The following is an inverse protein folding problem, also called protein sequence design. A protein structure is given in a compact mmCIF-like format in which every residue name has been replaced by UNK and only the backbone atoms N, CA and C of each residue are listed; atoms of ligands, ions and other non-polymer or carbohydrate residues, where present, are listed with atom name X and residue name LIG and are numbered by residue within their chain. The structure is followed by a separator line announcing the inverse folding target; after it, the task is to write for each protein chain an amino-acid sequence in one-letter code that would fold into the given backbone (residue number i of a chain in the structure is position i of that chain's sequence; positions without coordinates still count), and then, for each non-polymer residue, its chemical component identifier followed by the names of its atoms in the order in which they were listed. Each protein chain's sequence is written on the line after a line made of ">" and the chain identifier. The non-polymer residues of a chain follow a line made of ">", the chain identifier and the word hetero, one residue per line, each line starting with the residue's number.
data_IF_089985557540
#
_entry.id   IF_089985557540
#
_cell.length_a   1.000
_cell.length_b   1.000
_cell.length_c   1.000
_cell.angle_alpha   90.00
_cell.angle_beta   90.00
_cell.angle_gamma   90.00
#
_symmetry.space_group_name_H-M   'P 1'
#
loop_
_entity.id
_entity.type
_entity.pdbx_description
1 polymer ?
#
# COMPACT_ATOMS: atom_id res chain seq x y z
N UNK A 1 -24.82 -0.89 12.53
CA UNK A 1 -25.10 -0.27 13.66
C UNK A 1 -24.28 1.04 13.56
N UNK A 2 -24.10 2.05 13.06
CA UNK A 2 -23.20 2.89 12.34
C UNK A 2 -24.06 4.44 12.56
N UNK A 3 -24.72 4.55 13.14
CA UNK A 3 -25.58 5.64 12.72
C UNK A 3 -25.38 6.78 13.70
N UNK A 4 -24.60 6.66 14.90
CA UNK A 4 -24.21 7.92 15.34
C UNK A 4 -22.79 7.80 15.71
N UNK A 5 -21.62 7.70 15.25
CA UNK A 5 -20.47 7.94 15.92
C UNK A 5 -20.02 9.54 15.82
N UNK A 6 -19.34 9.63 16.50
CA UNK A 6 -18.60 11.34 16.11
C UNK A 6 -17.61 11.27 15.23
N UNK A 7 -17.17 12.43 14.86
CA UNK A 7 -16.30 12.34 14.11
C UNK A 7 -15.39 12.14 14.42
N UNK A 8 -14.50 11.22 13.59
CA UNK A 8 -12.75 11.36 14.15
C UNK A 8 -11.93 12.43 13.99
N UNK A 9 -11.00 12.90 15.11
CA UNK A 9 -10.29 13.71 15.38
C UNK A 9 -9.31 13.57 15.52
N UNK A 10 -8.30 14.38 14.43
CA UNK A 10 -6.63 14.24 14.87
C UNK A 10 -5.79 14.73 16.05
N UNK A 11 -5.48 14.12 16.73
CA UNK A 11 -4.29 14.43 17.76
C UNK A 11 -3.21 14.78 17.13
N UNK A 12 -2.85 15.83 17.62
CA UNK A 12 -1.56 16.74 16.78
C UNK A 12 -0.27 16.07 17.00
N UNK A 13 0.39 15.49 16.33
CA UNK A 13 2.12 15.12 16.52
C UNK A 13 2.85 15.86 17.56
N UNK A 14 3.51 15.01 18.88
CA UNK A 14 4.23 15.84 19.41
C UNK A 14 5.60 15.92 19.38
N UNK A 15 6.07 14.98 18.45
CA UNK A 15 7.56 15.36 17.92
C UNK A 15 7.95 15.57 16.42
N UNK A 16 8.69 16.36 15.60
CA UNK A 16 9.13 16.23 14.35
C UNK A 16 9.13 15.22 13.85
N UNK A 17 9.52 14.30 14.35
CA UNK A 17 10.04 12.75 13.79
C UNK A 17 9.08 12.18 13.94
N UNK A 18 7.95 12.48 14.49
CA UNK A 18 6.72 11.87 14.63
C UNK A 18 5.79 11.68 13.08
N UNK A 19 4.78 9.80 13.13
CA UNK A 19 4.04 9.88 12.13
C UNK A 19 3.36 9.27 13.08
N UNK A 20 1.56 9.24 12.18
CA UNK A 20 0.74 8.55 12.68
C UNK A 20 0.61 7.10 11.85
N UNK A 21 0.04 6.23 12.41
CA UNK A 21 0.07 4.59 11.27
C UNK A 21 -1.28 4.16 11.99
N UNK A 22 -2.12 3.64 10.83
CA UNK A 22 -3.40 2.77 10.76
C UNK A 22 -3.09 1.45 11.23
N UNK A 23 -3.63 1.22 12.11
CA UNK A 23 -3.80 -0.25 13.10
C UNK A 23 -4.66 -0.59 12.35
N UNK A 24 -5.17 -1.55 11.39
CA UNK A 24 -6.21 -1.94 10.74
C UNK A 24 -6.68 -3.41 11.57
N UNK A 25 -7.46 -3.46 11.99
CA UNK A 25 -8.41 -4.80 12.44
C UNK A 25 -8.86 -5.79 11.10
N UNK A 26 -8.14 -6.91 11.64
CA UNK A 26 -8.20 -8.42 10.82
C UNK A 26 -10.29 -8.73 11.19
N UNK A 27 -10.56 -8.97 9.89
CA UNK A 27 -11.81 -9.74 10.12
C UNK A 27 -11.50 -10.80 8.79
N UNK A 28 -13.11 -12.03 9.10
CA UNK A 28 -13.47 -13.07 8.29
C UNK A 28 -13.94 -12.43 6.61
N UNK A 29 -14.16 -11.52 7.09
CA UNK A 29 -15.47 -11.04 5.81
C UNK A 29 -14.76 -10.17 5.11
N UNK A 30 -15.27 -10.46 3.65
CA UNK A 30 -14.56 -8.75 3.05
C UNK A 30 -15.33 -7.25 3.19
N UNK A 31 -16.59 -7.81 3.28
CA UNK A 31 -17.78 -6.55 3.25
C UNK A 31 -18.03 -5.97 4.73
N UNK A 32 -17.46 -6.66 5.79
CA UNK A 32 -17.80 -5.94 6.94
C UNK A 32 -17.43 -4.91 7.18
N UNK A 33 -17.49 -3.97 8.10
CA UNK A 33 -16.91 -2.69 8.37
C UNK A 33 -15.57 -2.48 8.63
N UNK A 34 -15.11 -1.40 8.35
CA UNK A 34 -13.65 -1.38 8.89
C UNK A 34 -13.20 -0.55 9.97
N UNK A 35 -12.84 -1.23 10.48
CA UNK A 35 -12.45 -1.34 11.77
C UNK A 35 -10.18 -0.73 12.10
N UNK A 36 -10.33 0.16 12.85
CA UNK A 36 -9.22 0.42 13.30
C UNK A 36 -8.75 1.47 14.46
N UNK A 37 -7.63 1.89 14.61
CA UNK A 37 -7.04 1.95 16.06
C UNK A 37 -5.90 3.29 15.10
N UNK A 38 -5.78 4.61 15.54
CA UNK A 38 -4.26 5.55 15.15
C UNK A 38 -3.61 5.64 16.28
N UNK A 39 -2.36 5.37 15.73
CA UNK A 39 -1.06 5.39 17.17
C UNK A 39 -0.31 6.19 16.22
N UNK A 40 0.77 7.10 16.86
CA UNK A 40 2.00 7.50 17.15
C UNK A 40 2.87 6.57 16.88
N UNK A 41 3.94 6.82 15.85
CA UNK A 41 5.51 6.13 16.14
C UNK A 41 6.33 7.26 16.12
N UNK A 42 7.62 7.19 16.39
CA UNK A 42 8.81 7.97 16.27
C UNK A 42 9.31 7.38 15.54
N UNK A 43 9.32 8.04 14.14
CA UNK A 43 10.81 7.67 13.53
C UNK A 43 12.37 8.13 13.38
N UNK A 44 12.33 8.88 14.94
CA UNK A 44 13.66 9.34 15.12
C UNK A 44 14.48 8.43 15.50
N UNK A 45 13.66 7.71 16.82
CA UNK A 45 14.48 6.23 17.27
C UNK A 45 14.67 5.36 16.63
N UNK A 46 14.79 5.55 15.39
CA UNK A 46 15.04 4.51 14.36
C UNK A 46 16.35 4.54 13.51
N UNK A 47 17.19 6.05 13.99
CA UNK A 47 17.86 6.21 13.00
C UNK A 47 19.47 6.13 13.61
N UNK A 48 19.48 5.42 15.44
CA UNK A 48 20.35 5.44 15.52
C UNK A 48 21.05 3.84 15.64
N UNK A 49 21.55 3.98 14.39
CA UNK A 49 22.88 2.87 13.68
C UNK A 49 24.33 3.22 14.89
N UNK A 50 24.62 3.66 16.15
CA UNK A 50 25.92 3.73 16.87
C UNK A 50 26.59 2.80 16.42
N UNK A 51 27.74 2.63 15.82
CA UNK A 51 28.35 1.52 15.72
C UNK A 51 28.57 0.46 17.07
N UNK A 52 28.24 0.96 17.86
CA UNK A 52 28.49 0.22 19.51
C UNK A 52 27.36 -0.28 19.57
N UNK A 53 26.32 -0.50 19.18
CA UNK A 53 25.02 -1.33 18.98
C UNK A 53 25.15 -2.85 18.54
N UNK A 54 25.60 -3.71 19.35
CA UNK A 54 25.60 -5.09 19.06
C UNK A 54 24.60 -5.27 18.01
N UNK A 55 23.15 -5.33 18.35
CA UNK A 55 22.30 -5.99 17.74
C UNK A 55 21.23 -4.58 16.73
N UNK A 56 21.13 -4.88 15.60
CA UNK A 56 20.22 -4.16 14.72
C UNK A 56 19.27 -3.61 15.60
N UNK A 57 18.41 -2.58 15.65
CA UNK A 57 17.11 -2.08 16.33
C UNK A 57 16.45 -2.33 15.16
N UNK A 58 14.98 -2.81 15.88
CA UNK A 58 14.36 -3.86 14.77
C UNK A 58 13.50 -2.34 13.97
N UNK A 59 13.70 -2.40 12.44
CA UNK A 59 13.36 -1.46 11.55
C UNK A 59 11.57 -0.87 11.89
N UNK A 60 10.62 -0.28 11.88
CA UNK A 60 9.63 0.41 12.18
C UNK A 60 8.44 -0.72 11.47
N UNK A 61 8.10 -1.65 12.12
CA UNK A 61 7.30 -3.00 11.38
C UNK A 61 6.07 -2.12 10.90
N UNK A 62 5.88 -0.83 9.68
CA UNK A 62 4.54 -0.60 9.09
C UNK A 62 4.93 -0.63 7.51
N UNK A 63 3.89 -0.83 7.13
CA UNK A 63 3.97 -1.28 5.63
C UNK A 63 3.20 0.34 5.00
N UNK A 64 3.94 0.83 4.14
CA UNK A 64 3.43 2.20 3.46
C UNK A 64 2.48 1.56 2.62
N UNK A 65 1.57 2.81 2.07
CA UNK A 65 0.94 2.51 0.57
C UNK A 65 1.16 3.90 -0.11
N UNK A 66 1.58 3.09 -1.81
CA UNK A 66 0.95 4.02 -2.43
C UNK A 66 -0.29 3.86 -3.57
N UNK A 67 -0.77 4.83 -3.88
CA UNK A 67 -1.98 4.69 -4.68
C UNK A 67 -2.62 6.11 -5.13
N UNK A 68 -3.26 6.25 -6.36
CA UNK A 68 -4.05 7.33 -6.61
C UNK A 68 -4.91 7.59 -6.35
N UNK A 69 -4.94 8.76 -5.91
CA UNK A 69 -6.17 9.22 -4.83
C UNK A 69 -7.35 9.17 -5.21
N UNK A 70 -7.65 8.92 -6.70
CA UNK A 70 -8.99 9.26 -7.13
C UNK A 70 -9.68 10.64 -6.99
N UNK A 71 -11.10 10.54 -7.18
CA UNK A 71 -12.23 11.43 -6.56
C UNK A 71 -12.09 11.51 -5.35
N UNK A 72 -12.44 12.83 -4.87
CA UNK A 72 -12.46 13.15 -3.08
C UNK A 72 -13.64 12.72 -2.80
N UNK A 73 -14.52 11.55 -3.15
CA UNK A 73 -15.58 11.40 -2.57
C UNK A 73 -15.62 10.90 -1.55
N UNK A 74 -15.92 11.51 -0.26
CA UNK A 74 -15.75 10.96 1.35
C UNK A 74 -16.94 10.17 1.66
N UNK A 75 -17.51 10.08 1.03
CA UNK A 75 -19.43 9.17 1.46
C UNK A 75 -19.02 7.35 2.23
N UNK A 76 -17.45 7.26 2.39
CA UNK A 76 -17.21 5.80 2.71
C UNK A 76 -16.75 6.30 4.37
N UNK A 77 -16.99 5.08 5.13
CA UNK A 77 -16.59 4.82 6.24
C UNK A 77 -15.67 4.12 6.89
N UNK A 78 -14.33 4.88 7.79
CA UNK A 78 -14.13 3.96 8.50
C UNK A 78 -14.24 4.50 10.58
N UNK A 79 -14.29 3.13 10.87
CA UNK A 79 -13.72 2.92 12.57
C UNK A 79 -13.06 3.26 13.32
N UNK A 80 -12.58 4.51 13.14
CA UNK A 80 -10.69 4.80 13.92
C UNK A 80 -11.13 5.35 15.32
N UNK A 81 -10.74 4.30 16.35
CA UNK A 81 -11.10 4.51 17.93
C UNK A 81 -12.38 5.03 18.07
N UNK A 82 -13.04 4.35 18.02
CA UNK A 82 -14.44 4.32 17.76
C UNK A 82 -14.74 5.55 17.35
N UNK A 83 -14.81 6.04 16.41
CA UNK A 83 -15.08 7.54 15.70
C UNK A 83 -15.05 7.00 14.37
N UNK A 84 -16.25 7.98 13.68
CA UNK A 84 -16.03 7.86 12.60
C UNK A 84 -15.10 8.68 11.69
N UNK A 85 -13.89 7.83 10.62
CA UNK A 85 -13.44 8.44 10.12
C UNK A 85 -13.67 8.10 8.12
N UNK A 86 -14.12 9.54 7.75
CA UNK A 86 -15.22 9.32 6.72
C UNK A 86 -13.86 9.63 5.38
N UNK A 87 -13.88 8.59 4.71
CA UNK A 87 -12.94 7.84 3.50
C UNK A 87 -13.16 7.58 2.41
N UNK A 88 -12.26 7.70 0.91
CA UNK A 88 -12.11 7.87 -0.50
C UNK A 88 -12.75 6.22 -0.48
N UNK A 89 -13.43 6.30 -1.30
CA UNK A 89 -13.67 4.89 -2.11
C UNK A 89 -12.46 4.30 -2.66
N UNK A 90 -11.64 4.88 -3.01
CA UNK A 90 -10.31 4.42 -3.65
C UNK A 90 -9.71 3.87 -1.98
N UNK A 91 -9.80 4.26 -0.88
CA UNK A 91 -9.08 3.84 0.55
C UNK A 91 -9.79 3.11 1.09
N UNK A 92 -11.18 3.05 0.71
CA UNK A 92 -12.43 2.01 1.40
C UNK A 92 -11.75 0.39 0.84
N UNK A 93 -11.91 0.53 -0.70
CA UNK A 93 -11.39 -0.91 -1.46
C UNK A 93 -10.03 -1.31 -1.04
N UNK A 94 -8.95 -0.44 -1.02
CA UNK A 94 -7.90 -0.67 -0.54
C UNK A 94 -7.49 -1.24 0.66
N UNK A 95 -8.17 -0.37 1.69
CA UNK A 95 -8.22 -0.97 2.95
C UNK A 95 -8.99 -2.48 3.20
N UNK A 96 -9.88 -2.63 2.21
CA UNK A 96 -10.33 -4.12 2.35
C UNK A 96 -9.91 -5.11 1.97
N UNK A 97 -8.83 -4.89 0.46
CA UNK A 97 -8.03 -5.91 0.09
C UNK A 97 -6.40 -6.02 0.61
N UNK A 98 -6.33 -4.79 1.54
CA UNK A 98 -4.70 -5.03 2.27
C UNK A 98 -5.29 -5.95 3.96
N UNK A 99 -6.96 -5.39 4.38
CA UNK A 99 -7.24 -6.52 5.47
C UNK A 99 -6.74 -7.90 5.60
N UNK A 100 -6.23 -8.66 6.81
CA UNK A 100 -5.74 -9.51 6.78
C UNK A 100 -6.98 -10.33 7.67
N UNK A 101 -7.14 -11.57 7.14
CA UNK A 101 -8.67 -12.99 8.11
C UNK A 101 -7.72 -12.59 9.40
N UNK A 102 -6.69 -12.55 9.74
CA UNK A 102 -6.17 -12.98 11.24
C UNK A 102 -5.25 -12.26 12.00
N UNK A 103 -4.86 -11.08 11.21
CA UNK A 103 -3.69 -10.06 11.76
C UNK A 103 -4.13 -8.47 11.03
N UNK A 104 -3.83 -8.08 12.03
CA UNK A 104 -3.79 -6.44 12.34
C UNK A 104 -3.14 -6.00 11.37
N UNK A 105 -2.84 -4.75 10.53
CA UNK A 105 -2.06 -4.11 9.80
C UNK A 105 -1.87 -3.07 10.22
N UNK A 106 -0.50 -2.61 10.50
CA UNK A 106 0.10 -1.27 10.38
C UNK A 106 -0.07 -0.60 8.72
N UNK A 107 -0.30 0.48 8.99
CA UNK A 107 -0.70 0.56 7.55
C UNK A 107 -0.49 2.34 7.37
N UNK A 108 0.78 3.24 6.89
CA UNK A 108 0.97 4.49 6.30
C UNK A 108 0.35 4.72 5.34
N UNK A 109 -0.67 5.32 5.06
CA UNK A 109 -1.90 5.82 4.00
C UNK A 109 -1.83 7.67 4.15
N UNK A 110 -0.84 8.42 2.90
CA UNK A 110 -1.23 10.07 2.97
C UNK A 110 -2.51 10.47 3.57
N UNK A 111 -3.44 9.52 3.31
CA UNK A 111 -4.75 10.48 3.21
C UNK A 111 -5.48 10.28 4.33
N UNK A 112 -5.01 9.38 5.75
CA UNK A 112 -5.66 9.10 6.73
C UNK A 112 -4.19 9.38 8.18
N UNK A 113 -3.17 8.99 7.48
CA UNK A 113 -1.84 9.48 8.62
C UNK A 113 -1.50 10.77 8.99
N UNK A 114 -1.52 11.59 7.52
CA UNK A 114 -1.45 12.90 7.54
C UNK A 114 -3.07 13.61 7.88
N UNK A 115 -3.45 14.53 8.47
CA UNK A 115 -4.23 15.09 8.40
C UNK A 115 -4.41 16.40 7.67
N UNK A 116 -5.46 15.85 6.90
CA UNK A 116 -5.68 16.86 5.32
C UNK A 116 -5.74 17.96 5.77
N UNK A 117 -6.61 18.72 6.43
CA UNK A 117 -7.32 19.91 6.88
C UNK A 117 -6.67 20.95 7.77
N UNK A 118 -5.02 20.14 8.10
CA UNK A 118 -4.21 21.15 8.68
C UNK A 118 -2.87 21.28 8.30
N UNK A 119 -3.11 22.32 7.70
CA UNK A 119 -1.61 22.77 6.56
C UNK A 119 -0.71 23.28 7.74
N UNK A 120 -0.19 23.04 8.73
CA UNK A 120 0.98 22.63 9.42
C UNK A 120 1.10 21.56 9.51
N UNK A 121 0.37 20.27 9.62
CA UNK A 121 0.85 18.63 9.70
C UNK A 121 0.67 18.43 8.29
N UNK A 122 0.82 18.55 7.20
CA UNK A 122 0.68 18.82 5.77
C UNK A 122 2.30 18.98 5.09
N UNK A 123 2.30 20.54 5.60
CA UNK A 123 3.98 21.47 5.48
C UNK A 123 5.07 20.80 6.01
N UNK A 124 4.93 19.96 7.22
CA UNK A 124 5.45 19.18 8.19
C UNK A 124 5.95 17.41 7.20
N UNK A 125 4.68 17.10 7.20
CA UNK A 125 4.75 15.50 6.47
C UNK A 125 5.41 15.33 5.44
N UNK A 126 4.26 15.76 4.12
CA UNK A 126 4.79 15.91 2.80
C UNK A 126 6.18 15.88 2.35
N UNK A 127 7.63 16.54 3.11
CA UNK A 127 8.37 17.07 2.37
C UNK A 127 9.56 15.32 3.38
N UNK A 128 8.79 14.71 4.28
CA UNK A 128 9.48 13.69 5.23
C UNK A 128 9.07 12.86 4.20
N UNK A 129 7.79 12.35 3.39
CA UNK A 129 7.56 10.90 2.68
C UNK A 129 8.53 10.31 2.11
N UNK A 130 9.53 10.64 1.51
CA UNK A 130 10.80 9.78 1.35
C UNK A 130 11.38 9.29 2.06
N UNK A 131 11.56 9.37 3.31
CA UNK A 131 12.12 8.96 4.61
C UNK A 131 11.08 7.75 5.25
N UNK A 132 10.00 7.89 5.20
CA UNK A 132 8.41 7.22 5.32
C UNK A 132 8.35 6.14 4.56
N UNK A 133 8.39 6.14 3.43
CA UNK A 133 8.80 5.08 2.32
C UNK A 133 10.15 4.37 2.32
N UNK A 134 10.80 5.21 2.94
CA UNK A 134 12.31 4.40 3.25
C UNK A 134 12.71 3.43 4.13
N UNK A 135 11.75 3.76 5.30
CA UNK A 135 11.72 2.89 6.70
C UNK A 135 10.80 2.17 6.83
N UNK A 136 9.60 2.08 6.01
CA UNK A 136 8.69 0.80 5.59
C UNK A 136 9.17 -0.18 5.51
N UNK A 137 8.75 -1.29 6.33
CA UNK A 137 9.26 -2.55 6.17
C UNK A 137 8.65 -3.21 4.56
N UNK A 138 7.75 -2.86 4.06
CA UNK A 138 7.84 -2.77 2.66
C UNK A 138 6.84 -1.92 2.03
N UNK A 139 6.62 -1.40 0.85
CA UNK A 139 5.76 -0.67 0.31
C UNK A 139 4.57 -1.30 -0.75
N UNK A 140 3.59 -0.71 -0.78
CA UNK A 140 2.17 -1.66 -1.06
C UNK A 140 1.72 -0.34 -2.44
N UNK A 141 2.35 -0.74 -3.35
CA UNK A 141 1.57 -0.26 -4.76
C UNK A 141 -0.33 -0.54 -5.13
N UNK A 142 -0.87 0.32 -4.71
CA UNK A 142 -2.29 -0.07 -4.95
C UNK A 142 -2.29 0.73 -6.93
N UNK A 143 -3.26 -0.42 -7.70
CA UNK A 143 -3.12 0.13 -9.29
C UNK A 143 -4.74 0.39 -8.68
N UNK A 144 -5.51 0.11 -8.55
CA UNK A 144 -7.20 -0.42 -8.20
C UNK A 144 -7.57 -1.92 -8.28
N UNK A 145 -8.91 -2.17 -7.85
CA UNK A 145 -9.56 -3.19 -8.03
C UNK A 145 -9.25 -3.65 -9.90
N UNK A 146 -8.93 -5.10 -9.57
CA UNK A 146 -9.46 -5.77 -11.38
C UNK A 146 -10.80 -5.59 -11.42
N UNK A 147 -10.74 -5.26 -12.40
CA UNK A 147 -12.28 -5.10 -13.52
C UNK A 147 -12.23 -7.01 -14.05
N UNK A 148 -13.25 -7.35 -14.13
CA UNK A 148 -13.82 -8.98 -14.67
C UNK A 148 -12.91 -8.79 -15.79
N UNK A 149 -12.71 -7.69 -16.91
CA UNK A 149 -12.15 -7.95 -18.20
C UNK A 149 -10.97 -7.42 -17.98
N UNK A 150 -10.30 -7.03 -17.36
CA UNK A 150 -8.65 -6.15 -17.56
C UNK A 150 -7.98 -7.29 -17.49
N UNK A 151 -7.76 -8.55 -17.39
CA UNK A 151 -6.96 -9.59 -18.24
C UNK A 151 -5.89 -9.82 -16.87
N UNK A 152 -5.76 -9.01 -15.59
CA UNK A 152 -4.79 -8.98 -14.78
C UNK A 152 -4.03 -10.33 -14.13
N UNK A 153 -4.78 -11.51 -14.09
CA UNK A 153 -4.34 -12.68 -13.61
C UNK A 153 -3.29 -13.05 -14.64
N UNK A 154 -3.62 -12.75 -15.76
CA UNK A 154 -2.97 -13.59 -16.66
C UNK A 154 -1.76 -12.85 -17.48
N UNK A 155 -1.75 -11.20 -17.02
CA UNK A 155 -0.63 -10.51 -17.04
C UNK A 155 0.38 -11.18 -15.95
N UNK A 156 -0.39 -10.72 -15.01
CA UNK A 156 0.92 -11.38 -13.79
C UNK A 156 1.60 -13.02 -13.78
N UNK A 157 0.54 -13.96 -14.58
CA UNK A 157 1.06 -15.14 -14.37
C UNK A 157 1.92 -14.96 -15.84
N UNK A 158 2.19 -14.14 -17.04
CA UNK A 158 2.83 -13.55 -18.13
C UNK A 158 3.94 -13.15 -17.54
N UNK A 159 4.23 -11.79 -16.27
CA UNK A 159 5.15 -11.53 -15.90
C UNK A 159 5.74 -12.23 -14.82
N UNK A 160 5.13 -13.50 -14.07
CA UNK A 160 6.04 -14.56 -13.54
C UNK A 160 6.67 -15.39 -13.75
N UNK A 161 6.24 -15.83 -15.16
CA UNK A 161 7.22 -16.76 -16.51
C UNK A 161 8.34 -15.95 -16.70
N UNK A 162 8.08 -14.82 -17.35
CA UNK A 162 9.28 -13.68 -17.68
C UNK A 162 10.46 -13.51 -16.67
N UNK A 163 9.79 -12.93 -15.54
CA UNK A 163 10.73 -11.53 -14.30
C UNK A 163 10.69 -12.85 -13.26
N UNK A 164 10.22 -13.90 -13.17
CA UNK A 164 10.08 -15.08 -12.34
C UNK A 164 11.12 -16.10 -12.83
N UNK A 165 12.51 -16.22 -12.65
CA UNK A 165 13.52 -17.22 -12.90
C UNK A 165 12.91 -18.40 -12.24
N UNK A 166 12.21 -19.62 -12.77
CA UNK A 166 12.33 -20.66 -12.26
C UNK A 166 12.69 -20.94 -11.34
N UNK A 167 12.44 -21.32 -10.29
CA UNK A 167 12.83 -22.03 -9.49
C UNK A 167 12.56 -23.83 -9.71
N UNK A 168 13.98 -23.88 -10.44
CA UNK A 168 14.28 -25.37 -11.52
C UNK A 168 13.20 -26.54 -10.89
N UNK A 169 12.34 -26.15 -10.41
CA UNK A 169 12.03 -28.15 -9.88
C UNK A 169 10.07 -28.28 -10.10
N UNK A 170 9.84 -27.18 -10.53
CA UNK A 170 8.44 -26.99 -10.62
C UNK A 170 7.76 -27.60 -12.25
N UNK A 171 8.97 -28.61 -12.61
CA UNK A 171 8.95 -28.74 -13.87
C UNK A 171 7.87 -29.69 -15.14
N UNK A 172 6.39 -29.94 -14.25
CA UNK A 172 5.36 -30.47 -14.21
C UNK A 172 3.82 -29.56 -14.41
N UNK A 173 3.53 -29.19 -15.80
CA UNK A 173 2.42 -29.01 -15.60
C UNK A 173 2.23 -27.41 -16.23
N UNK A 174 3.51 -26.51 -16.74
CA UNK A 174 3.23 -25.19 -17.43
C UNK A 174 2.94 -25.29 -18.70
N UNK A 175 1.31 -24.82 -19.39
CA UNK A 175 1.31 -24.55 -20.32
C UNK A 175 2.15 -23.65 -21.04
N UNK A 176 2.74 -23.61 -22.29
CA UNK A 176 3.28 -23.04 -23.05
C UNK A 176 2.44 -21.35 -22.90
N UNK A 177 2.92 -20.17 -22.09
CA UNK A 177 2.14 -19.16 -22.07
C UNK A 177 2.87 -18.74 -23.93
N UNK A 178 2.11 -18.03 -24.43
CA UNK A 178 2.15 -17.50 -25.99
C UNK A 178 1.70 -16.02 -25.60
N UNK A 179 2.68 -15.18 -26.39
CA UNK A 179 2.26 -14.06 -26.23
C UNK A 179 1.22 -13.95 -27.34
N UNK A 180 0.25 -13.87 -27.20
CA UNK A 180 -1.62 -13.44 -28.50
C UNK A 180 -1.28 -11.89 -28.33
N UNK A 181 -1.94 -11.43 -29.43
CA UNK A 181 -2.46 -10.12 -29.59
C UNK A 181 -3.55 -9.73 -28.55
N UNK A 182 -4.05 -10.32 -27.79
CA UNK A 182 -5.21 -10.70 -26.63
C UNK A 182 -4.31 -9.74 -25.05
N UNK A 183 -2.97 -11.02 -24.73
CA UNK A 183 -2.55 -10.85 -23.75
C UNK A 183 -1.75 -9.65 -23.86
N UNK A 184 -1.06 -9.41 -25.16
CA UNK A 184 -0.19 -8.50 -25.64
C UNK A 184 -0.93 -7.22 -25.17
N UNK A 185 -2.27 -6.60 -25.48
CA UNK A 185 -3.44 -5.49 -24.68
C UNK A 185 -4.04 -5.91 -23.50
N UNK A 186 -3.96 -6.94 -23.25
CA UNK A 186 -4.19 -6.40 -21.21
C UNK A 186 -2.77 -6.34 -20.92
N UNK A 187 -1.19 -6.28 -21.15
CA UNK A 187 -0.24 -5.84 -21.03
C UNK A 187 -0.07 -4.55 -21.03
N UNK A 188 -0.22 -4.24 -22.12
CA UNK A 188 -0.47 -2.49 -22.37
C UNK A 188 -1.28 -2.17 -21.48
N UNK A 189 -2.76 -2.23 -21.26
CA UNK A 189 -3.39 -1.39 -20.35
C UNK A 189 -3.43 -1.65 -18.84
N UNK A 190 -2.33 -2.79 -18.59
CA UNK A 190 -1.88 -3.09 -17.41
C UNK A 190 -0.96 -1.86 -17.14
N UNK A 191 0.03 -1.60 -17.94
CA UNK A 191 1.11 -0.16 -17.34
C UNK A 191 0.64 1.21 -17.72
N UNK A 192 -0.74 0.93 -18.72
CA UNK A 192 -1.82 2.35 -18.48
C UNK A 192 -2.08 2.65 -17.32
N UNK A 193 -2.37 1.95 -16.64
CA UNK A 193 -3.05 2.46 -15.14
C UNK A 193 -2.40 3.70 -14.91
N UNK A 194 -2.86 4.93 -14.49
CA UNK A 194 -2.90 5.65 -13.51
C UNK A 194 -1.50 5.89 -12.58
N UNK A 195 -1.41 4.77 -11.73
CA UNK A 195 -0.52 4.60 -10.67
C UNK A 195 0.86 4.81 -11.73
N UNK A 196 1.17 4.48 -12.90
CA UNK A 196 2.99 4.15 -13.42
C UNK A 196 3.07 5.64 -13.99
N UNK A 197 2.46 6.85 -14.03
CA UNK A 197 2.81 7.79 -14.21
C UNK A 197 2.74 9.01 -13.81
N UNK A 198 2.73 8.57 -12.33
CA UNK A 198 2.87 9.47 -10.90
C UNK A 198 4.16 10.17 -10.51
N UNK A 199 4.31 11.23 -10.96
CA UNK A 199 5.74 11.41 -10.31
C UNK A 199 6.41 11.35 -8.97
N UNK A 200 5.70 10.85 -8.02
CA UNK A 200 6.31 10.03 -6.77
C UNK A 200 6.65 8.73 -6.85
N UNK A 201 6.65 8.21 -8.02
CA UNK A 201 6.76 6.88 -8.36
C UNK A 201 8.22 6.32 -8.06
N UNK A 202 8.78 7.74 -8.27
CA UNK A 202 10.23 7.72 -8.33
C UNK A 202 10.80 7.62 -6.97
N UNK A 203 10.37 8.47 -6.16
CA UNK A 203 10.64 8.11 -4.87
C UNK A 203 10.30 6.72 -3.77
N UNK A 204 8.92 6.37 -4.16
CA UNK A 204 8.60 4.95 -3.34
C UNK A 204 8.98 3.69 -4.14
N UNK A 205 9.83 4.05 -5.64
CA UNK A 205 10.20 2.96 -6.50
C UNK A 205 12.05 2.86 -6.33
N UNK A 206 12.64 3.79 -5.76
CA UNK A 206 13.84 4.12 -5.58
C UNK A 206 14.30 3.74 -4.05
N UNK A 207 13.51 3.78 -3.03
CA UNK A 207 14.13 3.86 -1.48
C UNK A 207 12.97 2.84 -0.78
N UNK A 208 12.71 2.34 -1.73
CA UNK A 208 11.68 0.30 -0.35
C UNK A 208 12.65 -0.42 -1.18
N UNK A 209 13.14 -0.96 0.12
CA UNK A 209 13.40 -2.37 0.08
C UNK A 209 12.54 -3.44 -0.74
N UNK A 210 11.42 -3.33 -0.51
CA UNK A 210 10.40 -4.57 -1.26
C UNK A 210 8.90 -4.20 -1.72
N UNK A 211 9.13 -3.50 -2.69
CA UNK A 211 7.87 -3.26 -3.17
C UNK A 211 6.67 -4.19 -4.18
N UNK A 212 5.62 -4.47 -3.17
CA UNK A 212 4.57 -5.02 -4.26
C UNK A 212 3.28 -4.72 -4.81
N UNK A 213 3.35 -5.02 -5.86
CA UNK A 213 2.03 -4.04 -6.32
C UNK A 213 1.11 -5.04 -6.75
N UNK A 214 -0.17 -4.47 -6.18
CA UNK A 214 -1.68 -4.97 -5.81
C UNK A 214 -2.18 -4.67 -7.02
N UNK A 215 -3.20 -5.16 -7.48
CA UNK A 215 -4.36 -5.02 -8.33
C UNK A 215 -5.75 -5.74 -8.38
N UNK A 216 -6.56 -5.32 -7.37
CA UNK A 216 -7.66 -6.34 -6.75
C UNK A 216 -6.83 -7.43 -5.62
N UNK A 217 -7.28 -8.16 -5.69
CA UNK A 217 -7.06 -9.25 -5.24
C UNK A 217 -5.33 -9.69 -5.30
N UNK A 218 -5.06 -9.66 -6.41
CA UNK A 218 -3.71 -10.05 -7.05
C UNK A 218 -2.64 -9.18 -6.75
N UNK A 219 -1.82 -10.10 -6.09
CA UNK A 219 -0.24 -8.99 -6.32
C UNK A 219 1.01 -10.07 -6.48
N UNK A 220 1.62 -8.96 -7.19
CA UNK A 220 3.58 -9.18 -7.60
C UNK A 220 4.59 -8.67 -7.45
N UNK A 221 5.32 -9.28 -6.97
CA UNK A 221 6.80 -8.18 -6.73
C UNK A 221 7.10 -7.20 -7.66
N UNK A 222 7.44 -6.03 -7.40
CA UNK A 222 7.83 -5.01 -8.44
C UNK A 222 9.22 -5.34 -9.58
N UNK A 223 9.82 -6.14 -8.48
CA UNK A 223 11.21 -6.39 -8.98
C UNK A 223 10.98 -7.44 -10.51
N UNK A 224 10.14 -8.39 -10.16
CA UNK A 224 9.57 -8.90 -11.43
C UNK A 224 9.01 -8.59 -12.93
N UNK A 225 8.13 -7.30 -12.68
CA UNK A 225 7.91 -6.17 -13.47
C UNK A 225 8.52 -5.58 -14.32
N UNK A 226 9.77 -5.45 -13.67
CA UNK A 226 10.96 -4.58 -13.70
C UNK A 226 11.51 -5.28 -14.70
N UNK A 227 12.37 -6.51 -14.32
CA UNK A 227 13.46 -7.87 -15.35
C UNK A 227 12.20 -7.83 -16.34
N UNK A 228 10.99 -8.03 -16.33
CA UNK A 228 10.29 -8.29 -17.58
C UNK A 228 9.95 -7.12 -18.30
N UNK A 229 10.10 -6.05 -18.30
CA UNK A 229 10.43 -4.86 -19.25
C UNK A 229 11.51 -4.10 -19.81
N UNK A 230 12.91 -5.28 -19.07
CA UNK A 230 14.27 -4.69 -19.88
C UNK A 230 14.48 -6.05 -20.76
#
# INVERSE_FOLDING_TARGET
>A
MTLDLPLYEYTPLSLESEIRILVLEPTADFSDPLEATMIHEDLGTTQERTDDETEPRPLPHYEAVSYVWGEADFTYRLVCDGRLLKITRVVDTLLRYLRSNRKKKRLWIDALCIDQASEADKTHQIPRMGQIFGYAWKVRAWLGGAKEDDGVPLVFDFIRKIGGQERREDHERGSEIVLTPALARMVVQFFMRPWFFRRLVLQERALSRVLIIHCGENKIPCAWVSTALE
#
